data_IF_401203859334
#
_entry.id   IF_401203859334
#
_cell.length_a   1.000
_cell.length_b   1.000
_cell.length_c   1.000
_cell.angle_alpha   90.00
_cell.angle_beta   90.00
_cell.angle_gamma   90.00
#
_symmetry.space_group_name_H-M   'P 1'
#
loop_
_entity.id
_entity.type
_entity.pdbx_description
1 polymer ?
#
# COMPACT_ATOMS: atom_id res chain seq x y z
N UNK A 1 -11.57 4.09 14.81
CA UNK A 1 -10.70 2.80 15.03
C UNK A 1 -9.89 2.42 14.12
N UNK A 2 -8.48 3.18 14.05
CA UNK A 2 -8.06 2.03 12.48
C UNK A 2 -7.68 0.78 12.82
N UNK A 3 -7.78 0.03 12.15
CA UNK A 3 -7.86 -1.28 12.16
C UNK A 3 -6.24 -2.32 12.87
N UNK A 4 -6.01 -2.54 13.82
CA UNK A 4 -4.63 -2.86 14.63
C UNK A 4 -4.22 -3.87 13.16
N UNK A 5 -3.29 -3.30 12.40
CA UNK A 5 -2.18 -4.00 11.39
C UNK A 5 -1.51 -4.60 11.93
N UNK A 6 -1.10 -6.11 12.20
CA UNK A 6 -0.42 -6.74 12.88
C UNK A 6 0.65 -7.45 11.86
N UNK A 7 2.03 -7.21 11.85
CA UNK A 7 2.99 -7.85 11.29
C UNK A 7 4.49 -7.13 11.45
N UNK A 8 5.59 -7.25 10.39
CA UNK A 8 6.88 -6.94 10.68
C UNK A 8 6.94 -5.30 10.21
N UNK A 9 6.19 -4.75 9.56
CA UNK A 9 5.76 -3.68 8.61
C UNK A 9 4.68 -3.02 9.19
N UNK A 10 4.07 -2.95 10.44
CA UNK A 10 2.99 -2.16 11.64
C UNK A 10 3.88 -1.20 11.69
N UNK A 11 2.74 0.24 11.64
CA UNK A 11 2.89 1.29 11.67
C UNK A 11 3.73 2.12 10.89
N UNK A 12 4.18 1.57 9.70
CA UNK A 12 4.53 2.29 8.35
C UNK A 12 3.11 2.34 7.79
N UNK A 13 3.28 3.82 6.93
CA UNK A 13 2.32 4.35 5.97
C UNK A 13 3.28 4.49 4.53
N UNK A 14 2.41 3.92 3.25
CA UNK A 14 3.33 3.63 1.94
C UNK A 14 2.13 4.88 1.24
N UNK A 15 2.79 5.06 0.67
CA UNK A 15 2.06 5.93 -0.68
C UNK A 15 2.22 5.52 -1.92
N UNK A 16 1.70 4.42 -2.65
CA UNK A 16 2.08 3.63 -3.99
C UNK A 16 1.41 5.03 -5.46
N UNK A 17 2.73 4.89 -6.05
CA UNK A 17 2.56 5.91 -7.53
C UNK A 17 2.42 5.33 -8.26
N UNK A 18 3.19 4.23 -8.30
CA UNK A 18 3.49 3.17 -9.10
C UNK A 18 1.98 3.01 -10.22
N UNK A 19 2.65 2.04 -11.18
CA UNK A 19 1.34 1.59 -11.98
C UNK A 19 1.85 0.38 -12.68
N UNK A 20 0.94 -0.12 -13.42
CA UNK A 20 0.84 -1.82 -14.25
C UNK A 20 1.22 -2.93 -13.04
N UNK A 21 2.08 -3.71 -13.50
CA UNK A 21 2.17 -4.46 -12.73
C UNK A 21 3.28 -5.06 -11.52
N UNK A 22 4.93 -4.54 -11.45
CA UNK A 22 5.68 -4.67 -10.71
C UNK A 22 5.37 -4.05 -9.16
N UNK A 23 5.28 -2.09 -9.34
CA UNK A 23 5.00 -1.69 -8.35
C UNK A 23 3.47 -1.91 -7.58
N UNK A 24 2.77 -2.06 -8.15
CA UNK A 24 1.69 -2.22 -7.20
C UNK A 24 1.43 -3.85 -6.59
N UNK A 25 2.22 -5.02 -7.10
CA UNK A 25 2.22 -6.31 -6.49
C UNK A 25 3.30 -5.97 -5.21
N UNK A 26 5.23 -5.25 -5.78
CA UNK A 26 5.75 -4.99 -4.74
C UNK A 26 4.52 -4.22 -3.49
N UNK A 27 4.19 -3.30 -3.24
CA UNK A 27 3.39 -2.43 -2.45
C UNK A 27 2.09 -3.63 -1.94
N UNK A 28 1.67 -4.65 -2.56
CA UNK A 28 0.71 -5.26 -2.11
C UNK A 28 1.17 -6.49 -0.76
N UNK A 29 3.04 -6.73 -1.54
CA UNK A 29 3.29 -7.73 -0.50
C UNK A 29 4.40 -6.86 0.89
N UNK A 30 4.43 -5.46 1.09
CA UNK A 30 4.14 -4.28 1.94
C UNK A 30 3.17 -4.47 2.77
N UNK A 31 1.74 -4.71 2.15
CA UNK A 31 0.36 -4.92 2.86
C UNK A 31 0.47 -5.60 3.63
N UNK A 32 0.67 -7.08 3.03
CA UNK A 32 0.67 -8.36 3.72
C UNK A 32 1.38 -8.51 4.69
N UNK A 33 2.41 -7.85 4.78
CA UNK A 33 3.68 -7.20 5.82
C UNK A 33 3.09 -6.36 6.74
N UNK A 34 1.62 -5.94 6.82
CA UNK A 34 1.37 -5.08 7.86
C UNK A 34 1.28 -3.51 7.63
N UNK A 35 1.68 -3.29 6.84
CA UNK A 35 2.11 -1.49 6.65
C UNK A 35 0.75 -0.84 6.25
N UNK A 36 0.44 0.69 6.31
CA UNK A 36 -0.82 1.14 5.46
C UNK A 36 -0.80 1.42 4.01
N UNK A 37 -0.82 0.80 3.23
CA UNK A 37 -1.01 1.33 1.71
C UNK A 37 -1.84 2.10 1.22
N UNK A 38 -1.91 2.88 0.64
CA UNK A 38 -2.56 4.16 0.05
C UNK A 38 -2.30 4.02 -1.54
N UNK A 39 -2.94 3.68 -2.39
CA UNK A 39 -2.42 3.99 -3.62
C UNK A 39 -3.22 5.22 -4.40
N UNK A 40 -2.42 5.87 -4.99
CA UNK A 40 -2.63 7.67 -5.66
C UNK A 40 -3.03 6.74 -7.01
N UNK A 41 -3.66 6.90 -7.25
CA UNK A 41 -3.82 7.32 -8.97
C UNK A 41 -4.37 9.01 -9.44
N UNK A 42 -4.24 8.73 -10.59
CA UNK A 42 -4.25 10.17 -11.67
C UNK A 42 -6.13 10.23 -11.36
N UNK A 43 -6.28 11.33 -11.16
CA UNK A 43 -7.85 11.93 -11.46
C UNK A 43 -8.79 11.13 -11.92
N UNK A 44 -10.02 10.95 -12.34
CA UNK A 44 -10.69 10.88 -13.50
C UNK A 44 -9.87 9.32 -14.75
N UNK A 45 -8.66 8.83 -14.30
CA UNK A 45 -8.35 7.89 -15.53
C UNK A 45 -7.73 6.92 -14.41
N UNK A 46 -7.47 6.77 -13.16
CA UNK A 46 -7.41 6.17 -12.03
C UNK A 46 -8.11 4.82 -11.91
#
# INVERSE_FOLDING_TARGET
MSPTNTGPLRGLKILDMSRILAGPYATQLLGDMGADVVKIERPGTG
#
